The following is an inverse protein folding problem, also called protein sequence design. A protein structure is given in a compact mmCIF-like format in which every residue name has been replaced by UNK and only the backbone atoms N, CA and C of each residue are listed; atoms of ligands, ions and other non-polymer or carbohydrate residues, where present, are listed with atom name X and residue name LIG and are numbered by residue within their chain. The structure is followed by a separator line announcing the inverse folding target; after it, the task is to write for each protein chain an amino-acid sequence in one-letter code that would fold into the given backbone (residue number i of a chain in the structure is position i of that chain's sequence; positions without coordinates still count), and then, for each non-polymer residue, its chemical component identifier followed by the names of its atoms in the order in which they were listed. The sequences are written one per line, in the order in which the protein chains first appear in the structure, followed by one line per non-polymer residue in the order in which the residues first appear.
data_IF_688104506502
#
_entry.id   IF_688104506502
#
_cell.length_a   1.000
_cell.length_b   1.000
_cell.length_c   1.000
_cell.angle_alpha   90.00
_cell.angle_beta   90.00
_cell.angle_gamma   90.00
#
_symmetry.space_group_name_H-M   'P 1'
#
loop_
_entity.id
_entity.type
_entity.pdbx_description
1 polymer ?
#
# COMPACT_ATOMS: atom_id res chain seq x y z
N UNK A 1 -17.49 4.08 -2.59
CA UNK A 1 -16.29 2.83 -2.40
C UNK A 1 -16.68 2.78 -1.08
N UNK A 2 -15.78 0.86 -1.01
CA UNK A 2 -15.86 0.09 0.37
C UNK A 2 -14.55 0.37 0.63
N UNK A 3 -14.43 0.65 1.62
CA UNK A 3 -12.81 1.00 2.60
C UNK A 3 -12.33 -0.13 2.89
N UNK A 4 -10.77 -0.52 3.26
CA UNK A 4 -10.77 -1.61 4.02
C UNK A 4 -11.31 -2.12 5.41
N UNK A 5 -11.94 -1.15 5.72
CA UNK A 5 -12.81 -1.20 7.70
C UNK A 5 -13.79 -2.59 7.23
N UNK A 6 -14.55 -1.65 6.08
CA UNK A 6 -15.77 -1.94 5.48
C UNK A 6 -15.36 -3.37 4.97
N UNK A 7 -14.15 -3.82 4.26
CA UNK A 7 -13.90 -5.31 3.81
C UNK A 7 -14.20 -6.26 4.99
N UNK A 8 -12.71 -6.08 6.00
CA UNK A 8 -12.72 -6.59 7.31
C UNK A 8 -14.32 -6.88 8.19
N UNK A 9 -15.03 -6.02 7.69
CA UNK A 9 -16.46 -6.31 8.64
C UNK A 9 -17.46 -6.90 7.72
N UNK A 10 -17.67 -7.40 6.53
CA UNK A 10 -18.56 -7.71 5.62
C UNK A 10 -18.02 -8.58 4.92
N UNK A 11 -16.84 -8.96 4.34
CA UNK A 11 -16.47 -10.34 3.93
C UNK A 11 -16.30 -11.46 5.09
N UNK A 12 -16.43 -12.20 3.64
CA UNK A 12 -15.37 -13.48 4.56
C UNK A 12 -14.10 -13.83 4.58
N UNK A 13 -13.51 -13.28 3.68
CA UNK A 13 -11.94 -13.56 3.60
C UNK A 13 -11.35 -12.39 2.60
N UNK A 14 -10.63 -11.49 3.31
CA UNK A 14 -10.09 -10.10 2.56
C UNK A 14 -8.65 -10.48 2.10
N UNK A 15 -8.22 -9.94 1.00
CA UNK A 15 -6.76 -9.88 0.48
C UNK A 15 -6.49 -8.68 0.12
N UNK A 16 -5.02 -8.43 0.89
CA UNK A 16 -4.21 -7.07 0.81
C UNK A 16 -3.17 -7.45 -0.06
N UNK A 17 -2.78 -6.03 -0.44
CA UNK A 17 -1.36 -6.11 -1.34
C UNK A 17 -0.29 -4.93 -0.50
N UNK A 18 1.07 -5.06 -0.56
CA UNK A 18 1.39 -4.50 -0.41
C UNK A 18 2.34 -3.48 -1.63
N UNK A 19 2.57 -2.55 -1.70
CA UNK A 19 3.35 -1.39 -2.87
C UNK A 19 4.73 -1.42 -2.68
N UNK A 20 5.26 -1.72 -3.63
CA UNK A 20 6.76 -1.71 -3.98
C UNK A 20 7.38 -0.32 -3.85
N UNK A 21 7.76 -0.01 -3.14
CA UNK A 21 8.72 1.76 -3.07
C UNK A 21 10.03 1.85 -2.92
N UNK A 22 10.21 2.66 -3.84
CA UNK A 22 12.02 2.78 -3.57
C UNK A 22 11.69 4.21 -3.82
N UNK A 23 13.13 4.66 -3.45
CA UNK A 23 13.48 6.42 -3.00
C UNK A 23 12.71 7.41 -4.23
N UNK A 24 12.57 7.08 -5.46
CA UNK A 24 12.39 7.66 -6.56
C UNK A 24 11.00 7.83 -6.72
N UNK A 25 9.98 6.57 -5.88
CA UNK A 25 9.18 6.20 -6.19
C UNK A 25 7.97 7.57 -5.91
N UNK A 26 7.16 7.94 -6.64
CA UNK A 26 5.99 8.76 -6.94
C UNK A 26 5.01 9.13 -6.86
N UNK A 27 4.09 10.10 -6.53
CA UNK A 27 2.80 9.53 -7.12
C UNK A 27 2.08 9.19 -7.86
N UNK A 28 2.13 9.12 -8.67
CA UNK A 28 1.76 8.39 -10.22
C UNK A 28 2.64 7.12 -10.29
N UNK A 29 3.49 6.71 -9.85
CA UNK A 29 4.34 5.29 -9.60
C UNK A 29 3.11 4.50 -9.04
N UNK A 30 3.02 5.26 -7.91
CA UNK A 30 1.63 4.90 -6.67
C UNK A 30 0.65 4.31 -7.14
N UNK A 31 0.51 5.23 -8.16
CA UNK A 31 -1.25 5.35 -8.68
C UNK A 31 -1.24 4.29 -10.19
N UNK A 32 0.09 4.25 -11.02
CA UNK A 32 0.17 2.64 -11.70
C UNK A 32 0.21 1.02 -10.91
N UNK A 33 0.57 1.47 -9.99
CA UNK A 33 0.22 0.24 -9.05
C UNK A 33 -0.51 0.25 -8.83
N UNK A 34 -1.33 0.75 -7.89
CA UNK A 34 -2.89 0.65 -7.71
C UNK A 34 -4.00 0.75 -9.03
N UNK A 35 -3.32 0.99 -9.61
CA UNK A 35 -4.39 0.84 -10.93
C UNK A 35 -4.78 -0.51 -11.23
N UNK A 36 -3.32 -1.27 -11.38
CA UNK A 36 -3.05 -2.43 -12.04
C UNK A 36 -3.53 -3.65 -10.85
N UNK A 37 -3.87 -3.19 -9.73
CA UNK A 37 -3.74 -3.95 -8.49
C UNK A 37 -5.42 -4.04 -8.22
N UNK A 38 -6.62 -2.95 -8.82
CA UNK A 38 -7.68 -2.22 -9.20
C UNK A 38 -8.44 -3.64 -9.24
N UNK A 39 -9.36 -4.39 -8.24
CA UNK A 39 -10.48 -5.28 -8.14
C UNK A 39 -9.63 -6.60 -8.62
N UNK A 40 -8.32 -6.72 -7.68
CA UNK A 40 -7.53 -8.19 -7.36
C UNK A 40 -7.91 -7.85 -5.73
N UNK A 41 -7.71 -6.98 -5.31
CA UNK A 41 -7.20 -6.31 -3.67
C UNK A 41 -8.39 -5.68 -3.21
N UNK A 42 -8.57 -5.83 -1.78
CA UNK A 42 -9.38 -5.09 -1.37
C UNK A 42 -8.92 -3.90 -0.35
N UNK A 43 -7.25 -3.81 -0.52
CA UNK A 43 -6.64 -2.42 0.21
C UNK A 43 -5.38 -3.24 -0.20
N UNK A 44 -4.61 -1.51 -0.16
CA UNK A 44 -3.05 -2.15 -0.34
C UNK A 44 -2.73 -1.17 0.73
N UNK A 45 -1.76 -1.60 0.99
CA UNK A 45 -0.48 -1.15 2.25
C UNK A 45 0.93 -0.26 0.87
N UNK A 46 0.58 0.80 2.03
CA UNK A 46 2.27 1.60 1.75
C UNK A 46 2.68 1.95 2.82
N UNK A 47 4.24 1.40 2.82
CA UNK A 47 4.98 1.66 3.98
C UNK A 47 6.34 2.67 4.18
N UNK A 48 6.49 3.98 4.81
CA UNK A 48 7.16 4.53 4.54
C UNK A 48 8.72 3.91 4.98
N UNK A 49 8.90 2.77 5.81
CA UNK A 49 9.85 2.24 5.80
C UNK A 49 10.07 0.81 6.29
N UNK A 50 9.61 0.03 4.54
CA UNK A 50 9.82 -1.17 4.90
C UNK A 50 10.89 -2.01 5.54
N UNK A 51 11.87 -1.29 5.65
CA UNK A 51 12.64 -2.46 6.42
C UNK A 51 13.05 -1.79 7.83
N UNK A 52 12.44 -1.00 8.59
CA UNK A 52 12.70 -0.22 9.79
C UNK A 52 13.99 0.43 9.90
N UNK A 53 14.52 0.86 8.80
CA UNK A 53 16.22 1.28 8.73
C UNK A 53 15.90 2.74 9.30
N UNK A 54 16.84 2.95 10.50
CA UNK A 54 16.94 4.05 11.41
C UNK A 54 17.60 5.09 9.89
N UNK A 55 16.92 6.28 9.37
CA UNK A 55 17.50 7.17 8.87
C UNK A 55 17.53 8.50 10.04
N UNK A 56 19.44 8.36 10.36
CA UNK A 56 19.93 9.35 10.96
C UNK A 56 20.46 10.44 10.64
N UNK A 57 19.47 11.61 11.31
CA UNK A 57 20.18 12.55 10.25
C UNK A 57 21.44 13.16 11.00
N UNK A 58 22.75 13.88 10.04
CA UNK A 58 23.79 14.08 10.28
C UNK A 58 24.30 15.10 11.09
N UNK A 59 23.20 15.50 11.65
CA UNK A 59 23.51 16.37 12.82
C UNK A 59 24.73 16.63 13.58
#
# INVERSE_FOLDING_TARGET
LKNFRKALSTQDFVITSELFLTPETDSNSIQMQADILRGYVDAILITDNQSGRIHMSTL
#
